data_IF_413931003831
#
_entry.id   IF_413931003831
#
_cell.length_a   1.000
_cell.length_b   1.000
_cell.length_c   1.000
_cell.angle_alpha   90.00
_cell.angle_beta   90.00
_cell.angle_gamma   90.00
#
_symmetry.space_group_name_H-M   'P 1'
#
loop_
_entity.id
_entity.type
_entity.pdbx_description
1 polymer ?
#
# COMPACT_ATOMS: atom_id res chain seq x y z
N UNK A 1 14.40 -0.54 0.31
CA UNK A 1 13.20 -0.57 -0.25
C UNK A 1 11.96 0.37 1.09
N UNK A 2 11.08 1.18 0.34
CA UNK A 2 10.66 2.38 1.82
C UNK A 2 9.08 1.73 2.03
N UNK A 3 9.01 1.64 3.43
CA UNK A 3 7.72 1.93 3.26
C UNK A 3 6.73 2.76 4.15
N UNK A 4 5.92 3.16 3.92
CA UNK A 4 4.96 4.21 5.21
C UNK A 4 4.86 4.27 6.59
N UNK A 5 5.21 3.01 7.10
CA UNK A 5 4.69 2.83 8.55
C UNK A 5 4.78 1.06 8.84
N UNK A 6 5.59 0.90 10.24
CA UNK A 6 6.26 -0.35 10.69
C UNK A 6 5.54 -0.34 12.23
N UNK A 7 5.21 -1.80 12.41
CA UNK A 7 5.16 -1.93 13.54
C UNK A 7 5.87 -3.12 14.08
N UNK A 8 6.92 -3.07 14.16
CA UNK A 8 8.51 -3.63 14.43
C UNK A 8 7.95 -5.06 15.11
N UNK A 9 7.16 -4.84 16.48
CA UNK A 9 6.92 -5.80 17.23
C UNK A 9 5.86 -6.76 17.16
N UNK A 10 5.31 -6.68 15.97
CA UNK A 10 4.43 -7.32 15.30
C UNK A 10 4.62 -7.90 13.90
N UNK A 11 5.62 -7.21 13.40
CA UNK A 11 6.66 -7.25 12.15
C UNK A 11 5.43 -6.79 11.24
N UNK A 12 4.75 -6.08 11.34
CA UNK A 12 3.61 -5.63 10.39
C UNK A 12 3.95 -4.50 9.44
N UNK A 13 3.77 -4.28 8.24
CA UNK A 13 4.06 -3.08 7.47
C UNK A 13 2.75 -2.63 7.16
N UNK A 14 2.18 -1.38 7.50
CA UNK A 14 1.28 -1.24 7.18
C UNK A 14 1.42 0.20 5.87
N UNK A 15 0.90 0.05 4.68
CA UNK A 15 0.71 1.27 3.53
C UNK A 15 -0.56 1.93 3.36
N UNK A 16 -0.07 3.28 3.61
CA UNK A 16 -1.96 3.82 2.88
C UNK A 16 -1.48 4.10 1.27
N UNK A 17 -2.71 3.53 1.05
CA UNK A 17 -2.76 3.81 -0.86
C UNK A 17 -3.46 4.86 -0.80
N UNK A 18 -3.09 6.46 -1.64
CA UNK A 18 -3.87 7.51 -2.09
C UNK A 18 -4.48 6.47 -3.80
N UNK A 19 -5.35 7.91 -4.12
CA UNK A 19 -6.36 7.69 -5.18
C UNK A 19 -5.24 7.37 -6.40
N UNK A 20 -4.15 7.49 -6.49
CA UNK A 20 -3.28 7.49 -7.45
C UNK A 20 -2.51 5.66 -7.81
N UNK A 21 -2.61 5.07 -6.49
CA UNK A 21 -2.79 3.78 -6.68
C UNK A 21 -3.64 2.61 -7.52
N UNK A 22 -4.70 3.55 -7.46
CA UNK A 22 -6.40 2.57 -8.39
C UNK A 22 -6.62 3.26 -9.13
N UNK A 23 -6.04 4.52 -9.62
CA UNK A 23 -6.92 5.46 -11.10
C UNK A 23 -5.47 6.03 -11.11
N UNK A 24 -5.30 5.87 -12.70
CA UNK A 24 -4.73 7.11 -13.31
C UNK A 24 -5.12 8.68 -12.77
N UNK A 25 -4.10 9.71 -12.30
CA UNK A 25 -4.43 10.59 -12.14
C UNK A 25 -3.42 11.60 -12.92
N UNK A 26 -3.82 13.34 -12.90
CA UNK A 26 -3.46 14.53 -13.41
C UNK A 26 -1.90 14.07 -13.34
N UNK A 27 -0.87 13.93 -12.11
CA UNK A 27 -0.18 13.63 -11.64
C UNK A 27 0.70 12.71 -12.63
N UNK A 28 0.28 11.53 -12.84
CA UNK A 28 0.31 10.45 -13.84
C UNK A 28 1.17 11.19 -15.56
N UNK A 29 0.04 11.73 -15.42
CA UNK A 29 0.10 12.72 -16.79
C UNK A 29 1.34 13.34 -17.28
N UNK A 30 2.07 14.21 -16.00
CA UNK A 30 2.54 14.54 -15.72
C UNK A 30 3.94 14.04 -16.33
N UNK A 31 4.17 13.13 -15.52
CA UNK A 31 5.18 11.97 -14.97
C UNK A 31 5.01 11.73 -16.83
N UNK A 32 4.06 11.27 -17.32
CA UNK A 32 4.35 10.81 -18.71
C UNK A 32 5.04 11.58 -19.91
N UNK A 33 4.11 12.71 -19.51
CA UNK A 33 5.04 13.70 -20.50
C UNK A 33 6.41 13.67 -20.49
N UNK A 34 6.85 13.50 -19.00
CA UNK A 34 8.49 14.26 -19.11
C UNK A 34 9.28 13.19 -19.64
N UNK A 35 8.98 12.01 -19.46
CA UNK A 35 9.66 10.67 -19.60
C UNK A 35 9.10 9.94 -20.89
N UNK A 36 8.32 10.90 -21.43
CA UNK A 36 7.89 10.54 -22.95
C UNK A 36 7.01 9.16 -23.14
N UNK A 37 6.92 8.98 -22.36
CA UNK A 37 5.22 7.73 -22.04
C UNK A 37 4.07 7.69 -21.67
N UNK A 38 3.37 6.84 -21.34
CA UNK A 38 1.69 7.36 -21.54
C UNK A 38 1.74 7.10 -20.02
N UNK A 39 0.22 7.76 -19.22
CA UNK A 39 -0.45 7.89 -18.70
C UNK A 39 -0.32 6.39 -17.81
N UNK A 40 -1.04 5.58 -18.71
CA UNK A 40 -0.50 4.19 -18.48
C UNK A 40 -0.17 3.39 -18.17
N UNK A 41 1.19 3.68 -18.83
CA UNK A 41 2.06 3.20 -18.42
C UNK A 41 2.59 3.53 -16.90
N UNK A 42 2.63 4.90 -16.78
CA UNK A 42 3.33 5.17 -15.34
C UNK A 42 2.72 4.38 -14.53
N UNK A 43 0.99 4.18 -14.51
CA UNK A 43 -0.04 3.61 -13.60
C UNK A 43 0.28 2.41 -13.57
N UNK A 44 0.45 1.74 -14.58
CA UNK A 44 1.10 -0.03 -14.36
C UNK A 44 2.49 -0.18 -13.70
N UNK A 45 3.37 1.02 -13.77
CA UNK A 45 4.25 0.49 -13.39
C UNK A 45 4.23 0.69 -11.61
N UNK A 46 3.82 1.63 -11.11
CA UNK A 46 3.37 1.75 -9.94
C UNK A 46 2.50 0.44 -9.21
N UNK A 47 1.91 0.36 -9.86
CA UNK A 47 0.82 -1.28 -9.43
C UNK A 47 1.74 -2.29 -9.40
N UNK A 48 2.96 -2.67 -10.34
CA UNK A 48 3.79 -3.39 -10.16
C UNK A 48 4.68 -2.93 -9.10
N UNK A 49 5.21 -1.87 -8.74
CA UNK A 49 6.04 -1.71 -7.55
C UNK A 49 4.75 -1.99 -6.02
N UNK A 50 3.93 -1.88 -6.13
CA UNK A 50 2.68 -2.03 -5.04
C UNK A 50 2.89 -3.38 -4.94
N UNK A 51 2.97 -3.97 -5.58
CA UNK A 51 2.95 -5.79 -5.80
C UNK A 51 4.08 -5.99 -5.36
N UNK A 52 5.53 -5.94 -5.53
CA UNK A 52 6.67 -5.97 -5.37
C UNK A 52 7.28 -5.76 -3.78
N UNK A 53 6.69 -4.50 -3.59
CA UNK A 53 6.57 -4.07 -2.06
C UNK A 53 5.93 -4.96 -1.36
N UNK A 54 5.10 -5.69 -1.40
CA UNK A 54 3.67 -6.49 -1.09
C UNK A 54 5.02 -7.59 -0.99
N UNK A 55 5.25 -8.58 -1.91
CA UNK A 55 5.79 -9.82 -2.13
C UNK A 55 7.01 -9.87 -0.97
N UNK A 56 7.84 -8.70 -1.19
CA UNK A 56 9.04 -8.86 -0.55
C UNK A 56 9.02 -8.16 0.88
N UNK A 57 8.40 -8.23 1.31
CA UNK A 57 7.53 -7.86 2.64
C UNK A 57 7.08 -9.06 3.46
N UNK A 58 6.07 -10.30 2.73
CA UNK A 58 5.55 -11.69 2.69
C UNK A 58 6.82 -12.30 2.49
N UNK A 59 7.65 -12.51 1.72
CA UNK A 59 8.75 -13.12 1.38
C UNK A 59 9.85 -12.83 2.83
N UNK A 60 10.05 -11.26 3.51
CA UNK A 60 10.93 -11.35 4.60
C UNK A 60 10.13 -11.94 6.17
N UNK A 61 9.19 -12.68 5.97
CA UNK A 61 8.04 -13.07 7.34
C UNK A 61 7.23 -11.75 8.00
N UNK A 62 7.01 -10.34 6.86
CA UNK A 62 6.35 -9.23 7.50
C UNK A 62 5.01 -9.70 7.36
N UNK A 63 4.09 -9.67 7.91
CA UNK A 63 2.68 -8.81 7.84
C UNK A 63 2.56 -7.67 6.97
N UNK A 64 1.79 -7.71 5.95
CA UNK A 64 1.64 -6.82 4.63
C UNK A 64 -0.23 -6.39 4.83
N UNK A 65 -0.30 -4.62 4.96
CA UNK A 65 -1.37 -4.30 5.21
C UNK A 65 -1.91 -3.10 4.31
N UNK A 66 -2.62 -3.19 3.47
CA UNK A 66 -3.03 -2.06 2.54
C UNK A 66 -4.52 -0.56 3.30
N UNK A 67 -4.24 0.23 3.22
CA UNK A 67 -5.45 0.78 3.89
C UNK A 67 -5.52 1.93 2.85
N UNK A 68 -6.96 1.57 2.16
CA UNK A 68 -7.31 2.13 0.85
C UNK A 68 -7.84 4.13 1.25
N UNK A 69 -7.74 4.61 0.33
CA UNK A 69 -7.81 6.10 1.01
C UNK A 69 -9.22 6.41 0.70
N UNK A 70 -10.45 5.63 0.56
CA UNK A 70 -11.53 6.00 0.96
C UNK A 70 -11.96 5.58 2.30
N UNK A 71 -11.12 4.82 3.13
CA UNK A 71 -11.65 4.78 3.94
C UNK A 71 -10.89 5.65 5.60
N UNK A 72 -10.50 6.38 4.99
CA UNK A 72 -10.24 7.74 5.33
C UNK A 72 -11.61 8.52 5.76
N UNK A 73 -12.93 8.67 4.49
CA UNK A 73 -13.87 9.48 5.07
C UNK A 73 -15.03 9.20 5.94
N UNK A 74 -14.76 7.91 6.12
CA UNK A 74 -16.01 7.15 7.59
C UNK A 74 -15.26 6.27 8.67
N UNK A 75 -14.36 6.73 8.22
CA UNK A 75 -12.71 6.12 9.51
C UNK A 75 -13.14 4.69 9.40
N UNK A 76 -13.38 3.81 8.42
CA UNK A 76 -13.26 2.52 8.83
C UNK A 76 -11.66 2.10 8.38
N UNK A 77 -10.64 2.84 8.20
CA UNK A 77 -9.55 2.64 8.84
C UNK A 77 -8.97 1.91 9.93
N UNK A 78 -9.56 2.58 10.92
CA UNK A 78 -9.31 2.34 12.24
C UNK A 78 -9.58 0.64 12.64
N UNK A 79 -10.81 0.47 11.94
CA UNK A 79 -11.56 -1.01 12.01
C UNK A 79 -9.98 -1.92 11.03
N UNK A 80 -10.03 -1.41 9.73
CA UNK A 80 -8.90 -2.44 9.10
C UNK A 80 -7.70 -2.48 9.93
N UNK A 81 -7.23 -1.72 10.59
CA UNK A 81 -5.64 -1.59 11.21
C UNK A 81 -6.09 -2.37 12.52
N UNK A 82 -7.20 -2.19 13.12
CA UNK A 82 -7.34 -2.83 14.53
C UNK A 82 -8.21 -4.61 14.24
N UNK A 83 -8.59 -4.63 13.37
CA UNK A 83 -9.15 -6.13 12.99
C UNK A 83 -7.42 -6.96 12.38
N UNK A 84 -6.34 -6.29 11.67
CA UNK A 84 -5.33 -7.17 11.81
C UNK A 84 -4.60 -7.32 12.22
N UNK A 85 -4.58 -5.99 13.41
CA UNK A 85 -3.65 -6.55 14.74
C UNK A 85 -4.31 -7.69 15.73
N UNK A 86 -5.31 -7.66 15.67
CA UNK A 86 -6.10 -8.67 16.57
C UNK A 86 -5.80 -9.96 15.92
N UNK A 87 -5.77 -9.98 14.02
CA UNK A 87 -5.59 -11.26 13.57
C UNK A 87 -4.07 -12.08 14.02
N UNK A 88 -3.27 -10.89 14.10
CA UNK A 88 -1.54 -11.20 14.29
C UNK A 88 -1.49 -11.54 15.68
N UNK A 89 -1.90 -11.19 16.71
CA UNK A 89 -1.75 -11.44 18.06
C UNK A 89 -2.60 -12.69 18.33
N UNK A 90 -3.48 -13.04 17.90
CA UNK A 90 -4.40 -14.09 17.91
C UNK A 90 -3.58 -15.52 17.03
N UNK A 91 -3.10 -15.68 16.36
CA UNK A 91 -2.07 -16.34 15.21
C UNK A 91 -1.00 -16.52 15.86
N UNK A 92 -0.21 -15.17 16.92
CA UNK A 92 1.15 -15.75 17.63
C UNK A 92 0.74 -16.20 18.91
N UNK A 93 -0.40 -16.40 19.22
CA UNK A 93 -1.05 -17.25 21.04
C UNK A 93 -0.81 -18.57 20.30
#
# INVERSE_FOLDING_TARGET
MYFDNEIKELKLIIEVHGAQHYKTCTWDKKIAKHNNTTQEEVFKKRQFYDEYKKIFALSNGYFYLVVPYWSEKDESYKNIIYDKINQIIKEAA
#
